data_IF_507403644856
#
_entry.id   IF_507403644856
#
_cell.length_a   1.000
_cell.length_b   1.000
_cell.length_c   1.000
_cell.angle_alpha   90.00
_cell.angle_beta   90.00
_cell.angle_gamma   90.00
#
_symmetry.space_group_name_H-M   'P 1'
#
loop_
_entity.id
_entity.type
_entity.pdbx_description
1 polymer ?
#
# COMPACT_ATOMS: atom_id res chain seq x y z
N UNK A 1 4.92 -16.07 -12.98
CA UNK A 1 4.59 -14.71 -13.55
C UNK A 1 6.07 -13.73 -13.48
N UNK A 2 7.20 -13.31 -14.12
CA UNK A 2 7.93 -11.72 -14.01
C UNK A 2 7.42 -10.84 -14.33
N UNK A 3 6.92 -9.98 -13.11
CA UNK A 3 6.98 -8.21 -13.26
C UNK A 3 8.53 -7.39 -12.98
N UNK A 4 8.19 -6.20 -13.60
CA UNK A 4 9.28 -5.25 -13.12
C UNK A 4 8.21 -4.17 -12.66
N UNK A 5 8.67 -4.17 -11.16
CA UNK A 5 8.52 -2.62 -10.50
C UNK A 5 9.28 -1.65 -10.31
N UNK A 6 9.02 -0.63 -10.51
CA UNK A 6 9.31 0.78 -10.51
C UNK A 6 8.75 1.55 -9.38
N UNK A 7 9.05 2.44 -8.50
CA UNK A 7 8.66 3.11 -7.49
C UNK A 7 8.77 5.13 -8.48
N UNK A 8 6.84 5.70 -8.26
CA UNK A 8 7.28 6.89 -8.78
C UNK A 8 7.86 7.79 -7.90
N UNK A 9 8.98 8.52 -8.43
CA UNK A 9 10.01 9.89 -7.37
C UNK A 9 11.12 9.66 -8.09
N UNK A 10 12.15 10.07 -7.28
CA UNK A 10 13.50 10.90 -7.86
C UNK A 10 14.45 9.55 -7.92
N UNK A 11 14.03 8.40 -7.74
CA UNK A 11 14.84 7.32 -7.58
C UNK A 11 14.44 5.87 -8.51
N UNK A 12 14.84 5.62 -9.75
CA UNK A 12 14.93 4.75 -10.21
C UNK A 12 15.11 3.23 -9.69
N UNK A 13 14.27 3.33 -8.92
CA UNK A 13 15.16 1.67 -8.25
C UNK A 13 13.79 0.81 -8.95
N UNK A 14 14.09 0.20 -9.27
CA UNK A 14 13.07 -0.88 -10.42
C UNK A 14 13.95 -2.50 -9.82
N UNK A 15 13.09 -3.48 -9.70
CA UNK A 15 13.26 -4.74 -9.09
C UNK A 15 12.13 -5.97 -9.82
N UNK A 16 13.06 -6.67 -9.50
CA UNK A 16 12.12 -7.86 -10.38
C UNK A 16 10.98 -8.71 -9.54
N UNK A 17 9.86 -9.00 -9.35
CA UNK A 17 9.57 -9.73 -8.68
C UNK A 17 8.61 -11.27 -9.37
N UNK A 18 9.28 -12.04 -8.55
CA UNK A 18 8.62 -13.81 -9.44
C UNK A 18 7.39 -14.16 -8.48
N UNK A 19 5.97 -14.06 -9.35
CA UNK A 19 4.91 -14.54 -8.32
C UNK A 19 4.19 -15.37 -9.27
N UNK A 20 3.62 -16.11 -8.70
CA UNK A 20 2.69 -17.30 -9.40
C UNK A 20 1.08 -15.72 -9.67
N UNK A 21 0.54 -16.36 -10.87
CA UNK A 21 0.12 -15.36 -11.77
C UNK A 21 -1.68 -15.74 -11.20
N UNK A 22 -1.67 -16.79 -10.23
CA UNK A 22 -2.93 -17.23 -9.22
C UNK A 22 -2.92 -16.12 -8.46
N UNK A 23 -2.14 -15.46 -8.28
CA UNK A 23 -1.91 -14.92 -6.61
C UNK A 23 -2.60 -13.26 -7.23
N UNK A 24 -3.23 -12.54 -6.17
CA UNK A 24 -3.20 -11.32 -6.28
C UNK A 24 -2.64 -9.79 -6.36
N UNK A 25 -3.46 -8.82 -6.20
CA UNK A 25 -2.58 -7.72 -6.30
C UNK A 25 -1.96 -7.59 -4.92
N UNK A 26 -3.46 -7.76 -3.99
CA UNK A 26 -2.90 -7.72 -2.12
C UNK A 26 -1.36 -8.52 -1.89
N UNK A 27 -1.63 -9.38 -2.45
CA UNK A 27 -0.12 -10.41 -2.52
C UNK A 27 1.40 -9.52 -3.32
N UNK A 28 0.73 -9.18 -3.90
CA UNK A 28 2.19 -8.27 -4.55
C UNK A 28 2.75 -7.22 -3.93
N UNK A 29 1.36 -6.84 -3.27
CA UNK A 29 1.72 -5.55 -2.95
C UNK A 29 2.51 -5.95 -1.46
N UNK A 30 2.20 -6.68 -0.93
CA UNK A 30 2.95 -7.11 0.57
C UNK A 30 4.05 -7.62 0.16
N UNK A 31 4.66 -8.58 -1.11
CA UNK A 31 5.80 -8.80 -1.71
C UNK A 31 6.77 -7.54 -1.98
N UNK A 32 6.33 -6.68 -2.58
CA UNK A 32 7.05 -5.47 -3.09
C UNK A 32 6.95 -4.49 -1.88
N UNK A 33 6.52 -4.52 -0.74
CA UNK A 33 6.70 -4.01 0.61
C UNK A 33 7.83 -4.47 1.38
N UNK A 34 7.95 -5.85 1.44
CA UNK A 34 8.61 -6.68 2.12
C UNK A 34 10.27 -6.57 1.41
N UNK A 35 10.56 -6.64 -0.05
CA UNK A 35 11.81 -6.43 -1.16
C UNK A 35 11.95 -5.01 -1.03
N UNK A 36 11.02 -3.94 -0.67
CA UNK A 36 11.62 -2.39 -0.96
C UNK A 36 12.32 -2.38 0.71
N UNK A 37 12.35 -2.63 2.14
CA UNK A 37 12.40 -2.52 3.02
C UNK A 37 14.02 -3.48 3.06
N UNK A 38 14.37 -4.61 2.30
CA UNK A 38 15.22 -5.08 2.04
C UNK A 38 16.12 -4.18 1.45
N UNK A 39 16.05 -3.87 0.22
CA UNK A 39 16.75 -2.83 -0.57
C UNK A 39 17.23 -1.61 0.43
N UNK A 40 15.99 -0.70 1.02
CA UNK A 40 16.07 0.46 1.63
C UNK A 40 15.78 0.54 2.91
N UNK A 41 16.76 -0.45 3.67
CA UNK A 41 16.44 -0.33 5.53
C UNK A 41 16.23 1.07 6.15
N UNK A 42 17.25 1.94 5.86
CA UNK A 42 16.65 3.17 6.50
C UNK A 42 16.07 3.98 5.76
N UNK A 43 14.81 3.60 5.24
CA UNK A 43 13.79 4.71 4.72
C UNK A 43 12.44 4.54 5.41
N UNK A 44 11.67 5.28 5.15
CA UNK A 44 10.24 4.69 6.17
C UNK A 44 9.52 4.11 5.56
N UNK A 45 8.50 3.24 6.00
CA UNK A 45 7.90 2.13 5.48
C UNK A 45 7.27 2.70 4.21
N UNK A 46 6.80 2.35 3.06
CA UNK A 46 6.19 2.62 2.12
C UNK A 46 4.46 2.63 2.65
N UNK A 47 4.46 3.70 3.09
CA UNK A 47 2.92 3.40 3.70
C UNK A 47 1.83 4.10 2.67
N UNK A 48 0.89 3.09 2.33
CA UNK A 48 0.46 2.98 1.20
C UNK A 48 0.48 3.66 -0.16
N UNK A 49 0.69 2.60 -0.97
CA UNK A 49 0.64 3.28 -2.59
C UNK A 49 0.08 2.33 -3.28
N UNK A 50 -0.75 3.26 -4.11
CA UNK A 50 -1.40 3.20 -5.39
C UNK A 50 -0.21 2.00 -6.55
N UNK A 51 -0.44 1.53 -7.04
CA UNK A 51 -0.07 0.53 -7.89
C UNK A 51 -0.50 1.09 -9.40
N UNK A 52 0.02 0.84 -10.52
CA UNK A 52 -0.50 1.85 -11.76
C UNK A 52 0.03 0.05 -13.05
N UNK A 53 -0.45 0.16 -13.59
CA UNK A 53 -0.15 -0.34 -15.03
C UNK A 53 1.14 0.30 -15.86
N UNK A 54 1.68 0.26 -16.75
CA UNK A 54 2.57 0.80 -17.62
C UNK A 54 1.72 2.26 -18.40
N UNK A 55 0.17 1.55 -18.68
CA UNK A 55 -0.99 2.31 -19.28
C UNK A 55 -1.64 3.11 -18.61
N UNK A 56 -1.47 3.36 -17.12
CA UNK A 56 -1.97 3.76 -15.62
C UNK A 56 -3.10 3.35 -15.63
N UNK A 57 -3.31 2.03 -15.87
CA UNK A 57 -4.86 1.70 -14.84
C UNK A 57 -4.42 1.23 -13.76
N UNK A 58 -4.95 1.65 -12.55
CA UNK A 58 -5.13 1.75 -10.93
C UNK A 58 -5.44 0.29 -11.19
N UNK A 59 -4.38 -0.64 -10.21
CA UNK A 59 -4.63 -2.14 -9.51
C UNK A 59 -4.93 -2.22 -8.39
N UNK A 60 -6.54 -2.82 -8.36
CA UNK A 60 -7.19 -2.78 -7.06
C UNK A 60 -6.76 -4.09 -6.38
N UNK A 61 -6.77 -4.42 -4.92
CA UNK A 61 -5.89 -5.34 -4.47
C UNK A 61 -7.00 -6.64 -4.57
N UNK A 62 -8.45 -6.78 -5.03
CA UNK A 62 -8.67 -7.99 -5.44
C UNK A 62 -8.81 -9.01 -6.32
N UNK A 63 -8.16 -7.96 -7.16
CA UNK A 63 -8.00 -8.53 -8.35
C UNK A 63 -6.68 -9.60 -8.50
N UNK A 64 -7.16 -10.44 -9.76
CA UNK A 64 -6.04 -11.64 -10.02
C UNK A 64 -4.74 -11.49 -10.63
N UNK A 65 -3.60 -11.25 -10.62
CA UNK A 65 -2.70 -10.94 -11.40
C UNK A 65 -2.79 -11.47 -12.87
N UNK A 66 -3.05 -12.26 -13.51
CA UNK A 66 -3.32 -12.80 -14.26
C UNK A 66 -4.16 -12.53 -15.36
N UNK A 67 -5.04 -11.44 -14.51
CA UNK A 67 -6.84 -10.78 -14.95
C UNK A 67 -5.93 -9.15 -15.81
N UNK A 68 -5.27 -9.35 -15.14
CA UNK A 68 -4.26 -7.58 -15.00
C UNK A 68 -3.24 -7.00 -15.29
N UNK A 69 -2.57 -8.11 -15.82
CA UNK A 69 -1.00 -7.95 -15.76
C UNK A 69 -0.42 -9.25 -16.87
N UNK A 70 0.54 -9.22 -17.70
CA UNK A 70 1.09 -9.73 -18.14
C UNK A 70 2.30 -10.19 -17.88
N UNK A 71 3.09 -11.55 -18.30
CA UNK A 71 4.60 -11.52 -18.06
C UNK A 71 5.46 -10.85 -18.65
N UNK A 72 6.65 -9.99 -17.43
CA UNK A 72 7.12 -9.00 -18.50
C UNK A 72 6.38 -7.42 -18.59
N UNK A 73 5.29 -7.48 -17.38
CA UNK A 73 4.65 -6.07 -17.67
C UNK A 73 5.49 -5.24 -15.93
N UNK A 74 5.24 -3.98 -16.52
CA UNK A 74 6.20 -3.07 -15.84
C UNK A 74 4.51 -2.43 -15.00
N UNK A 75 5.20 -2.57 -13.31
CA UNK A 75 4.28 -1.83 -12.00
C UNK A 75 4.70 -0.38 -11.86
N UNK A 76 4.01 0.45 -11.33
CA UNK A 76 4.36 1.43 -11.14
C UNK A 76 3.65 1.69 -9.62
N UNK A 77 4.68 1.85 -9.02
CA UNK A 77 4.00 1.95 -7.32
C UNK A 77 4.76 3.37 -6.96
N UNK A 78 3.19 4.14 -6.70
CA UNK A 78 2.75 5.23 -6.57
C UNK A 78 2.74 5.60 -4.81
N UNK A 79 3.46 6.55 -4.23
CA UNK A 79 3.23 6.81 -2.74
C UNK A 79 2.16 7.90 -2.64
N UNK A 80 1.60 7.30 -2.03
CA UNK A 80 0.47 7.86 -1.54
C UNK A 80 0.86 9.27 -0.65
N UNK A 81 2.42 9.50 0.24
CA UNK A 81 2.86 10.19 0.71
C UNK A 81 2.96 11.68 -0.53
N UNK A 82 2.90 11.24 -1.92
CA UNK A 82 3.30 12.72 -3.04
C UNK A 82 1.25 13.36 -3.14
N UNK A 83 0.34 11.95 -2.15
CA UNK A 83 -1.02 12.22 -2.30
C UNK A 83 -0.89 13.62 -1.51
N UNK A 84 -0.30 13.17 -0.32
CA UNK A 84 -0.66 13.53 1.08
C UNK A 84 -0.02 14.96 1.30
N UNK A 85 1.29 15.54 -0.13
CA UNK A 85 1.51 16.42 0.60
C UNK A 85 0.84 18.26 0.92
N UNK A 86 0.08 17.83 0.77
CA UNK A 86 -0.95 18.95 0.85
C UNK A 86 -2.16 18.57 1.65
N UNK A 87 -2.35 17.35 2.32
CA UNK A 87 -2.85 16.69 3.45
C UNK A 87 -2.21 16.74 4.60
N UNK A 88 -2.53 17.82 5.82
CA UNK A 88 -2.39 18.08 7.15
C UNK A 88 -2.10 16.93 8.09
N UNK A 89 -1.04 15.80 7.57
CA UNK A 89 -0.91 14.91 8.70
C UNK A 89 -0.68 15.57 10.22
N UNK A 90 -1.46 15.49 11.30
CA UNK A 90 -1.38 15.92 12.18
C UNK A 90 -0.30 15.27 12.86
N UNK A 91 1.15 15.91 12.82
CA UNK A 91 2.04 15.71 13.60
C UNK A 91 1.65 15.10 15.14
N UNK A 92 1.92 13.44 15.07
CA UNK A 92 1.99 12.83 16.60
C UNK A 92 0.51 13.08 17.10
N UNK A 93 -0.46 12.54 17.07
CA UNK A 93 -1.61 12.78 17.99
C UNK A 93 -1.63 13.06 19.39
N UNK A 94 -1.70 14.37 19.50
CA UNK A 94 -1.36 14.49 20.97
C UNK A 94 -2.28 13.66 21.87
N UNK A 95 -2.09 13.72 23.26
CA UNK A 95 -2.32 12.16 23.81
C UNK A 95 -3.92 12.79 23.96
N UNK A 96 -3.90 13.78 24.36
CA UNK A 96 -5.25 14.56 24.24
C UNK A 96 -6.47 13.87 23.48
N UNK A 97 -5.86 13.70 21.96
CA UNK A 97 -6.81 13.67 20.90
C UNK A 97 -7.18 12.34 20.94
N UNK A 98 -6.28 11.49 21.75
CA UNK A 98 -6.50 9.55 21.19
C UNK A 98 -7.26 8.94 22.57
N UNK A 99 -7.46 10.00 23.37
CA UNK A 99 -8.50 9.04 24.72
C UNK A 99 -10.12 9.62 23.82
N UNK A 100 -10.26 11.01 23.65
CA UNK A 100 -11.68 11.09 23.03
C UNK A 100 -12.28 10.04 21.85
N UNK A 101 -10.92 9.76 20.86
CA UNK A 101 -11.14 8.37 20.48
C UNK A 101 -11.44 7.08 20.72
N UNK A 102 -10.86 6.77 21.67
CA UNK A 102 -10.81 5.46 22.40
C UNK A 102 -11.90 5.33 23.20
N UNK A 103 -12.57 6.71 23.46
CA UNK A 103 -13.95 6.72 24.40
C UNK A 103 -14.90 6.10 22.78
N UNK A 104 -14.43 7.01 22.12
CA UNK A 104 -15.87 6.56 21.12
C UNK A 104 -15.82 5.16 20.22
N UNK A 105 -15.13 5.07 20.31
CA UNK A 105 -14.74 3.31 20.08
C UNK A 105 -14.94 2.40 21.02
N UNK A 106 -14.96 2.10 22.68
CA UNK A 106 -15.18 1.70 23.03
C UNK A 106 -16.58 1.53 23.66
N UNK A 107 -17.36 2.77 23.75
CA UNK A 107 -18.91 2.82 23.47
C UNK A 107 -19.19 2.32 22.54
N UNK A 108 -18.92 2.24 20.63
CA UNK A 108 -19.13 1.93 19.85
C UNK A 108 -19.29 0.16 20.23
N UNK A 109 -17.87 -0.43 20.62
CA UNK A 109 -18.04 -1.52 20.80
C UNK A 109 -18.95 -2.01 21.64
N UNK A 110 -19.06 -1.33 22.78
CA UNK A 110 -20.08 -1.69 23.59
C UNK A 110 -21.30 -1.65 23.31
N UNK A 111 -22.01 -0.96 22.07
CA UNK A 111 -23.11 -0.84 21.94
C UNK A 111 -23.46 -2.18 20.91
N UNK A 112 -22.80 -2.54 20.33
CA UNK A 112 -22.84 -3.58 18.77
C UNK A 112 -22.54 -4.94 19.98
N UNK A 113 -21.59 -5.25 21.33
CA UNK A 113 -22.04 -6.21 22.03
C UNK A 113 -23.39 -6.36 22.40
N UNK A 114 -23.92 -5.25 22.79
CA UNK A 114 -25.53 -5.10 23.69
C UNK A 114 -26.70 -5.39 22.32
N UNK A 115 -26.07 -5.14 21.39
CA UNK A 115 -27.22 -5.42 20.14
C UNK A 115 -27.35 -7.32 19.80
N UNK A 116 -25.98 -7.53 19.47
CA UNK A 116 -26.03 -8.99 19.52
C UNK A 116 -26.38 -10.15 20.63
#
# INVERSE_FOLDING_TARGET
MKIYVTFCGEEQASFIVLLDAAETVAGLRRRIGGDYRSVFPARPPLCFFRMSTAEGFFLTDSAALREVLEEGDTVTCHRADEEATDMWVPGVAKPEGVEDILVTFRAQVAYVARAA
#
